data_IF_815044017342
#
_entry.id   IF_815044017342
#
_cell.length_a   1.000
_cell.length_b   1.000
_cell.length_c   1.000
_cell.angle_alpha   90.00
_cell.angle_beta   90.00
_cell.angle_gamma   90.00
#
_symmetry.space_group_name_H-M   'P 1'
#
loop_
_entity.id
_entity.type
_entity.pdbx_description
1 polymer ?
#
# COMPACT_ATOMS: atom_id res chain seq x y z
N UNK A 1 -14.43 3.46 -12.85
CA UNK A 1 -13.18 2.90 -11.93
C UNK A 1 -13.15 2.70 -10.65
N UNK A 2 -12.88 1.93 -10.11
CA UNK A 2 -12.69 2.10 -8.61
C UNK A 2 -11.89 2.05 -8.15
N UNK A 3 -11.17 2.91 -7.34
CA UNK A 3 -10.13 3.02 -6.62
C UNK A 3 -10.12 4.45 -5.48
N UNK A 4 -9.11 4.37 -4.75
CA UNK A 4 -9.33 5.26 -3.44
C UNK A 4 -8.61 6.58 -3.62
N UNK A 5 -8.24 6.66 -5.13
CA UNK A 5 -7.97 8.10 -5.40
C UNK A 5 -6.44 8.51 -4.70
N UNK A 6 -5.84 8.30 -3.87
CA UNK A 6 -4.74 8.00 -3.16
C UNK A 6 -3.42 7.00 -3.75
N UNK A 7 -2.87 7.76 -3.79
CA UNK A 7 -1.37 7.29 -4.60
C UNK A 7 -0.22 7.12 -3.30
N UNK A 8 0.29 5.71 -2.95
CA UNK A 8 1.40 5.56 -1.87
C UNK A 8 2.68 4.71 -2.78
N UNK A 9 3.85 5.11 -2.76
CA UNK A 9 4.99 4.49 -2.75
C UNK A 9 5.37 3.55 -1.97
N UNK A 10 6.06 2.31 -2.28
CA UNK A 10 6.23 0.80 -1.99
C UNK A 10 7.21 1.24 -0.76
N UNK A 11 8.05 2.23 -0.82
CA UNK A 11 8.47 3.09 0.52
C UNK A 11 6.87 3.27 1.67
N UNK A 12 6.75 3.94 1.63
CA UNK A 12 5.47 4.24 2.47
C UNK A 12 5.05 3.07 2.85
N UNK A 13 4.58 2.08 2.09
CA UNK A 13 3.77 0.99 2.25
C UNK A 13 5.08 0.10 3.08
N UNK A 14 6.21 0.03 3.18
CA UNK A 14 7.08 -0.92 4.14
C UNK A 14 7.63 0.05 4.93
N UNK A 15 7.30 1.22 5.05
CA UNK A 15 7.94 1.80 6.22
C UNK A 15 6.37 1.83 7.75
N UNK A 16 5.32 1.46 7.00
CA UNK A 16 4.22 1.64 7.46
C UNK A 16 4.10 0.24 7.93
N UNK A 17 4.42 -0.56 7.94
CA UNK A 17 3.96 -2.25 7.71
C UNK A 17 5.47 -2.51 8.78
N UNK A 18 6.77 -1.57 8.71
CA UNK A 18 7.86 -2.47 9.41
C UNK A 18 7.50 -1.13 11.36
N UNK A 19 6.87 -0.18 11.01
CA UNK A 19 6.43 0.67 11.89
C UNK A 19 5.77 0.39 12.80
N UNK A 20 4.53 -0.45 12.07
CA UNK A 20 3.64 -1.59 12.37
C UNK A 20 3.56 -2.32 13.96
N UNK A 21 5.01 -2.53 13.84
CA UNK A 21 5.95 -3.56 14.49
C UNK A 21 6.98 -3.32 15.47
N UNK A 22 7.00 -2.36 15.72
CA UNK A 22 8.30 -1.13 16.35
C UNK A 22 9.67 -1.41 15.91
N UNK A 23 9.92 -1.60 14.26
CA UNK A 23 10.74 -1.85 13.45
C UNK A 23 10.86 -0.76 12.46
N UNK A 24 12.45 -0.79 12.14
CA UNK A 24 12.67 0.32 11.01
C UNK A 24 12.99 -0.38 9.86
N UNK A 25 12.38 -0.18 8.91
CA UNK A 25 12.72 -0.97 7.61
C UNK A 25 13.71 -0.85 6.89
N UNK A 26 14.96 0.38 7.19
CA UNK A 26 16.11 0.45 6.56
C UNK A 26 17.12 -0.39 6.95
N UNK A 27 16.79 -1.66 8.64
CA UNK A 27 17.37 -2.41 8.55
C UNK A 27 17.17 -3.78 8.21
N UNK A 28 16.19 -3.59 7.21
CA UNK A 28 15.75 -4.86 6.76
C UNK A 28 15.91 -5.16 4.96
N UNK A 29 15.53 -3.99 4.27
CA UNK A 29 15.46 -3.02 2.95
C UNK A 29 16.83 -3.64 2.59
N UNK A 30 16.66 -4.21 1.74
CA UNK A 30 17.86 -3.95 0.58
C UNK A 30 17.22 -3.56 -0.95
N UNK A 31 18.06 -3.04 -2.00
CA UNK A 31 17.64 -2.80 -3.19
C UNK A 31 18.23 -3.67 -4.19
N UNK A 32 17.48 -4.92 -4.67
CA UNK A 32 18.19 -5.66 -6.07
C UNK A 32 17.88 -5.27 -7.15
N UNK A 33 18.84 -4.72 -8.55
CA UNK A 33 18.81 -4.36 -9.96
C UNK A 33 17.87 -5.58 -10.08
N UNK A 34 17.90 -7.09 -9.70
CA UNK A 34 17.22 -8.10 -10.33
C UNK A 34 15.15 -7.23 -10.19
N UNK A 35 14.99 -7.18 -9.34
CA UNK A 35 13.70 -6.45 -9.35
C UNK A 35 13.20 -5.23 -10.38
N UNK A 36 14.03 -4.53 -10.77
CA UNK A 36 14.04 -3.63 -11.72
C UNK A 36 13.21 -3.92 -13.41
N UNK A 37 12.21 -3.71 -13.33
CA UNK A 37 11.63 -3.50 -14.58
C UNK A 37 12.35 -2.72 -15.90
N UNK A 38 12.37 -3.21 -16.89
CA UNK A 38 12.93 -2.44 -18.32
C UNK A 38 12.36 -0.88 -18.11
N UNK A 39 10.75 -1.60 -18.47
CA UNK A 39 9.89 -0.09 -18.40
C UNK A 39 9.10 -0.08 -17.28
N UNK A 40 9.26 1.05 -16.41
CA UNK A 40 8.75 0.94 -15.19
C UNK A 40 7.40 1.96 -15.61
N UNK A 41 6.48 1.64 -15.17
CA UNK A 41 5.11 2.45 -16.27
C UNK A 41 5.06 3.50 -15.38
N UNK A 42 4.68 4.58 -15.19
CA UNK A 42 4.40 5.81 -14.50
C UNK A 42 3.15 5.64 -13.38
N UNK A 43 3.37 6.46 -12.07
CA UNK A 43 2.55 6.38 -10.90
C UNK A 43 1.26 6.07 -11.27
N UNK A 44 0.10 4.83 -11.23
CA UNK A 44 -1.04 4.74 -11.66
C UNK A 44 -2.12 5.01 -10.16
N UNK A 45 -2.63 6.32 -10.32
CA UNK A 45 -3.60 7.01 -9.50
C UNK A 45 -5.25 6.72 -10.04
N UNK A 46 -5.76 5.78 -9.53
CA UNK A 46 -7.34 5.93 -10.32
C UNK A 46 -8.16 7.11 -9.87
N UNK A 47 -8.96 8.14 -9.99
CA UNK A 47 -9.68 8.34 -10.33
C UNK A 47 -11.21 8.18 -9.95
N UNK A 48 -11.90 8.13 -9.12
CA UNK A 48 -12.92 7.60 -8.77
C UNK A 48 -14.28 8.46 -8.57
N UNK A 49 -14.27 9.41 -8.86
CA UNK A 49 -15.20 10.82 -9.13
C UNK A 49 -16.36 10.27 -9.96
N UNK A 50 -16.36 9.35 -10.82
CA UNK A 50 -17.75 8.98 -11.88
C UNK A 50 -18.91 8.04 -11.01
N UNK A 51 -18.21 7.00 -9.76
CA UNK A 51 -19.19 6.12 -8.78
C UNK A 51 -19.23 7.43 -7.48
N UNK A 52 -18.42 7.90 -7.29
CA UNK A 52 -18.21 8.33 -6.37
C UNK A 52 -19.51 9.75 -6.21
N UNK A 53 -20.17 10.02 -7.47
CA UNK A 53 -21.07 10.89 -7.83
C UNK A 53 -22.74 10.00 -8.13
N UNK A 54 -21.86 8.64 -9.00
CA UNK A 54 -23.37 8.13 -9.32
C UNK A 54 -23.88 6.89 -8.35
N UNK A 55 -22.85 6.11 -7.03
CA UNK A 55 -23.61 5.48 -6.04
C UNK A 55 -23.36 6.28 -4.79
N UNK A 56 -22.75 7.43 -4.38
CA UNK A 56 -21.84 7.71 -3.14
C UNK A 56 -20.99 7.01 -2.78
N UNK A 57 -20.22 6.03 -3.71
CA UNK A 57 -19.51 5.24 -3.13
C UNK A 57 -17.98 5.93 -2.76
N UNK A 58 -17.78 5.68 -1.30
CA UNK A 58 -16.11 5.69 -0.84
C UNK A 58 -15.54 4.64 -0.49
N UNK A 59 -13.98 4.76 -0.84
CA UNK A 59 -13.00 3.86 -0.10
C UNK A 59 -13.12 3.81 1.63
N UNK A 60 -13.50 3.07 2.35
CA UNK A 60 -14.18 2.59 3.65
C UNK A 60 -12.67 2.90 4.56
N UNK A 61 -11.65 2.44 4.09
CA UNK A 61 -10.44 1.64 5.00
C UNK A 61 -9.41 2.69 4.35
N UNK A 62 -8.55 3.11 5.06
CA UNK A 62 -7.24 4.18 4.99
C UNK A 62 -6.33 3.59 4.47
N UNK A 63 -5.26 3.87 3.71
CA UNK A 63 -3.77 2.98 3.94
C UNK A 63 -3.48 2.49 5.03
N UNK A 64 -2.91 2.96 6.09
CA UNK A 64 -2.21 2.28 7.02
C UNK A 64 -2.92 1.40 7.83
N UNK A 65 -4.92 1.47 7.90
CA UNK A 65 -5.63 0.96 8.26
C UNK A 65 -4.89 -0.99 7.80
N UNK A 66 -5.53 -0.80 6.77
CA UNK A 66 -5.40 -1.96 5.15
C UNK A 66 -3.97 -2.59 6.09
N UNK A 67 -2.35 -1.69 5.91
CA UNK A 67 -1.12 -2.12 5.61
C UNK A 67 -1.23 -3.13 7.23
N UNK A 68 -1.94 -2.66 8.49
CA UNK A 68 -1.82 -2.83 9.73
C UNK A 68 -2.32 -4.23 9.92
N UNK A 69 -3.77 -4.86 9.29
CA UNK A 69 -4.41 -5.90 9.33
C UNK A 69 -4.10 -6.66 8.01
N UNK A 70 -2.96 -6.28 7.32
CA UNK A 70 -2.08 -7.75 6.60
C UNK A 70 -1.23 -7.87 7.28
N UNK A 71 -0.08 -6.83 7.96
CA UNK A 71 1.03 -7.52 9.02
C UNK A 71 0.16 -7.98 10.54
N UNK A 72 -0.64 -7.59 10.83
CA UNK A 72 -1.35 -8.71 11.83
C UNK A 72 -1.82 -9.89 11.31
N UNK A 73 -2.73 -10.11 10.42
CA UNK A 73 -2.76 -11.37 9.16
C UNK A 73 -1.52 -12.13 9.48
N UNK A 74 -0.48 -11.98 8.59
CA UNK A 74 0.82 -12.44 8.44
C UNK A 74 1.35 -13.08 9.67
N UNK A 75 1.29 -12.06 10.72
CA UNK A 75 1.84 -12.66 12.55
C UNK A 75 1.27 -13.60 12.82
N UNK A 76 -0.01 -13.40 12.59
CA UNK A 76 -1.44 -14.45 13.37
C UNK A 76 -1.23 -15.99 12.19
N UNK A 77 -0.59 -15.96 10.78
CA UNK A 77 -0.23 -17.19 10.11
C UNK A 77 0.48 -17.69 10.51
N UNK A 78 2.05 -16.97 10.75
CA UNK A 78 3.13 -16.97 10.92
C UNK A 78 3.50 -17.73 12.70
N UNK A 79 2.24 -17.19 13.71
CA UNK A 79 3.24 -17.88 15.25
C UNK A 79 2.00 -19.17 15.51
#
# INVERSE_FOLDING_TARGET
MIASGVNHSVRELVDCACSNVGLDYQDFVEVDQRFYRPTETVPLCGDSWKIRDELNWKSKNKFPDIVAEMVESDISFFS
#
